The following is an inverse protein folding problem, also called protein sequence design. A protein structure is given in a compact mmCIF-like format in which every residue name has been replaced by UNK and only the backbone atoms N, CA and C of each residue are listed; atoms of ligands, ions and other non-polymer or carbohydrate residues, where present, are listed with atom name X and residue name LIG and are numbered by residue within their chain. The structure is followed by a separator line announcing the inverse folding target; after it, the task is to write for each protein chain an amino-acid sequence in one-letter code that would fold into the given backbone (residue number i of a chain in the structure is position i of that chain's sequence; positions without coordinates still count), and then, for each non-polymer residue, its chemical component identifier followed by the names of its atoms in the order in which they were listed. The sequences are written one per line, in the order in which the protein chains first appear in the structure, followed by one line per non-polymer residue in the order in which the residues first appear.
data_IF_019388006355
#
_entry.id   IF_019388006355
#
_cell.length_a   1.000
_cell.length_b   1.000
_cell.length_c   1.000
_cell.angle_alpha   90.00
_cell.angle_beta   90.00
_cell.angle_gamma   90.00
#
_symmetry.space_group_name_H-M   'P 1'
#
loop_
_entity.id
_entity.type
_entity.pdbx_description
1 polymer ?
#
# COMPACT_ATOMS: atom_id res chain seq x y z
N UNK A 1 -20.32 -8.95 -78.57
CA UNK A 1 -19.45 -8.54 -79.40
C UNK A 1 -18.26 -9.05 -78.76
N UNK A 2 -17.54 -9.14 -78.79
CA UNK A 2 -16.65 -10.52 -79.56
C UNK A 2 -15.82 -9.73 -79.72
N UNK A 3 -14.18 -10.10 -79.45
CA UNK A 3 -13.20 -9.90 -79.92
C UNK A 3 -12.13 -10.69 -79.00
N UNK A 4 -11.86 -11.91 -79.03
CA UNK A 4 -10.51 -12.42 -78.63
C UNK A 4 -9.19 -11.85 -79.39
N UNK A 5 -7.90 -11.98 -79.12
CA UNK A 5 -6.66 -12.05 -79.80
C UNK A 5 -5.62 -12.95 -78.92
N UNK A 6 -5.55 -14.02 -79.32
CA UNK A 6 -4.08 -14.97 -79.11
C UNK A 6 -2.86 -14.03 -79.79
N UNK A 7 -2.04 -14.65 -79.00
CA UNK A 7 -0.48 -14.80 -79.98
C UNK A 7 0.69 -14.98 -78.69
N UNK A 8 0.83 -16.56 -78.23
CA UNK A 8 1.95 -16.92 -77.98
C UNK A 8 3.31 -16.34 -78.84
N UNK A 9 4.29 -16.45 -77.66
CA UNK A 9 5.93 -16.38 -78.26
C UNK A 9 6.28 -16.97 -77.25
N UNK A 10 6.78 -19.00 -77.46
CA UNK A 10 7.89 -19.31 -76.95
C UNK A 10 8.83 -18.62 -75.77
N UNK A 11 9.16 -18.59 -75.43
CA UNK A 11 10.66 -18.86 -74.52
C UNK A 11 10.96 -20.36 -73.72
N UNK A 12 11.83 -21.26 -75.03
CA UNK A 12 12.32 -22.17 -74.42
C UNK A 12 13.77 -21.99 -73.24
N UNK A 13 13.02 -22.38 -72.07
CA UNK A 13 14.01 -22.02 -70.50
C UNK A 13 14.92 -23.33 -70.30
N UNK A 14 15.96 -23.32 -71.11
CA UNK A 14 16.92 -24.88 -70.69
C UNK A 14 16.57 -24.93 -69.41
N UNK A 15 16.32 -26.49 -68.86
CA UNK A 15 16.59 -27.22 -68.01
C UNK A 15 17.74 -27.74 -66.83
N UNK A 16 18.64 -26.68 -66.56
CA UNK A 16 19.61 -27.08 -65.34
C UNK A 16 19.17 -27.00 -64.16
N UNK A 17 18.53 -27.21 -63.48
CA UNK A 17 17.97 -27.43 -61.75
C UNK A 17 19.23 -27.68 -60.94
N UNK A 18 20.16 -26.41 -60.82
CA UNK A 18 20.69 -26.77 -59.83
C UNK A 18 19.73 -26.78 -58.50
N UNK A 19 19.62 -28.01 -57.88
CA UNK A 19 18.97 -28.16 -56.54
C UNK A 19 19.86 -26.98 -55.76
N UNK A 20 19.22 -25.98 -55.13
CA UNK A 20 19.62 -25.14 -53.69
C UNK A 20 18.82 -26.16 -52.81
N UNK A 21 19.91 -26.82 -52.54
CA UNK A 21 19.73 -27.55 -51.06
C UNK A 21 19.68 -26.26 -50.07
N UNK A 22 18.59 -25.97 -49.35
CA UNK A 22 18.07 -25.13 -48.39
C UNK A 22 19.15 -25.56 -47.34
N UNK A 23 20.18 -24.62 -46.88
CA UNK A 23 21.02 -24.84 -45.68
C UNK A 23 20.08 -24.49 -44.87
N UNK A 24 20.13 -25.54 -43.83
CA UNK A 24 19.40 -25.92 -42.45
C UNK A 24 20.77 -25.08 -41.71
N UNK A 25 20.01 -23.32 -41.50
CA UNK A 25 21.05 -22.47 -40.94
C UNK A 25 20.39 -23.42 -39.26
N UNK A 26 21.06 -24.12 -38.90
CA UNK A 26 20.82 -24.38 -37.76
C UNK A 26 21.00 -23.23 -36.58
N UNK A 27 20.02 -22.28 -36.44
CA UNK A 27 19.68 -20.97 -35.28
C UNK A 27 20.04 -22.25 -34.24
N UNK A 28 21.22 -21.85 -33.53
CA UNK A 28 22.00 -22.32 -32.81
C UNK A 28 21.30 -21.41 -31.52
N UNK A 29 19.75 -21.65 -31.28
CA UNK A 29 19.11 -21.15 -30.12
C UNK A 29 19.79 -21.37 -28.80
N UNK A 30 21.22 -21.58 -29.08
CA UNK A 30 22.22 -21.04 -27.35
C UNK A 30 20.89 -20.30 -26.65
N UNK A 31 20.14 -21.33 -25.96
CA UNK A 31 19.16 -20.83 -24.48
C UNK A 31 20.23 -20.42 -23.54
N UNK A 32 20.72 -19.06 -24.10
CA UNK A 32 21.27 -17.71 -22.95
C UNK A 32 19.86 -18.32 -21.98
N UNK A 33 20.10 -19.38 -21.18
CA UNK A 33 19.01 -18.92 -19.86
C UNK A 33 19.48 -18.03 -19.14
N UNK A 34 18.62 -17.00 -19.34
CA UNK A 34 18.17 -15.71 -18.86
C UNK A 34 18.52 -15.85 -17.40
N UNK A 35 19.20 -15.62 -16.92
CA UNK A 35 19.49 -15.25 -15.46
C UNK A 35 18.41 -14.94 -14.82
N UNK A 36 17.74 -15.49 -14.15
CA UNK A 36 16.13 -14.86 -13.70
C UNK A 36 16.78 -13.96 -12.73
N UNK A 37 15.90 -12.54 -12.93
CA UNK A 37 16.62 -11.16 -12.71
C UNK A 37 16.16 -11.82 -10.56
N UNK A 38 16.80 -11.06 -9.95
CA UNK A 38 17.27 -11.32 -8.49
C UNK A 38 15.51 -11.07 -8.26
N UNK A 39 15.30 -11.40 -7.08
CA UNK A 39 14.42 -10.97 -6.19
C UNK A 39 14.10 -9.22 -5.92
N UNK A 40 15.15 -8.92 -5.81
CA UNK A 40 15.05 -7.28 -5.13
C UNK A 40 15.13 -6.29 -6.69
N UNK A 41 15.80 -6.25 -7.54
CA UNK A 41 15.66 -5.61 -9.03
C UNK A 41 13.94 -5.52 -9.01
N UNK A 42 13.27 -6.66 -9.56
CA UNK A 42 11.75 -6.53 -9.78
C UNK A 42 10.90 -5.46 -8.42
N UNK A 43 11.76 -5.94 -7.50
CA UNK A 43 11.18 -5.28 -6.20
C UNK A 43 11.48 -3.75 -6.26
N UNK A 44 12.37 -3.21 -6.17
CA UNK A 44 12.50 -1.90 -6.42
C UNK A 44 12.11 -1.31 -7.81
N UNK A 45 12.07 -2.09 -8.82
CA UNK A 45 11.58 -1.11 -9.92
C UNK A 45 9.73 -1.12 -9.91
N UNK A 46 9.50 -2.29 -9.27
CA UNK A 46 7.78 -1.99 -9.45
C UNK A 46 7.51 -1.25 -7.62
N UNK A 47 8.46 -0.85 -6.61
CA UNK A 47 8.01 0.34 -5.82
C UNK A 47 8.44 1.17 -6.25
N UNK A 48 9.64 1.84 -7.14
CA UNK A 48 9.84 3.14 -7.83
C UNK A 48 8.71 3.42 -8.63
N UNK A 49 8.14 2.75 -9.66
CA UNK A 49 7.14 2.91 -10.25
C UNK A 49 6.11 3.41 -9.57
N UNK A 50 5.62 2.80 -8.29
CA UNK A 50 4.36 3.26 -7.69
C UNK A 50 4.60 4.25 -7.05
N UNK A 51 5.92 5.20 -6.52
CA UNK A 51 6.17 5.89 -6.18
C UNK A 51 5.83 7.53 -7.59
N UNK A 52 6.71 7.32 -8.21
CA UNK A 52 6.36 7.95 -9.36
C UNK A 52 5.04 8.67 -9.64
N UNK A 53 4.31 6.80 -9.92
CA UNK A 53 3.04 7.40 -10.28
C UNK A 53 2.04 7.95 -9.46
N UNK A 54 2.08 8.02 -7.97
CA UNK A 54 1.33 9.07 -7.21
C UNK A 54 1.94 10.21 -6.98
N UNK A 55 3.59 10.76 -7.24
CA UNK A 55 3.69 11.69 -6.90
C UNK A 55 3.54 12.87 -8.74
N UNK A 56 3.04 11.85 -9.24
CA UNK A 56 2.52 12.66 -10.89
C UNK A 56 1.23 13.43 -10.52
N UNK A 57 0.11 13.13 -9.38
CA UNK A 57 -0.95 12.94 -9.03
C UNK A 57 -1.17 14.21 -7.71
N UNK A 58 -0.69 15.16 -8.18
CA UNK A 58 -0.75 16.12 -7.27
C UNK A 58 -2.24 16.77 -6.35
N UNK A 59 -3.25 16.51 -6.87
CA UNK A 59 -4.95 16.73 -6.32
C UNK A 59 -4.76 15.12 -5.62
N UNK A 60 -4.29 14.11 -5.65
CA UNK A 60 -4.85 13.14 -4.68
C UNK A 60 -3.38 13.22 -3.23
N UNK A 61 -2.34 14.05 -3.13
CA UNK A 61 -1.52 14.24 -2.28
C UNK A 61 -2.20 15.19 -1.33
N UNK A 62 -2.79 16.21 -1.98
CA UNK A 62 -3.59 17.53 -1.44
C UNK A 62 -4.49 17.02 -0.52
N UNK A 63 -5.89 15.99 -1.30
CA UNK A 63 -6.75 15.42 -0.65
C UNK A 63 -6.14 14.41 0.48
N UNK A 64 -5.42 13.48 0.42
CA UNK A 64 -4.97 12.51 1.27
C UNK A 64 -4.51 13.29 1.80
N UNK A 65 -4.01 14.78 2.26
CA UNK A 65 -3.53 15.44 3.80
C UNK A 65 -4.85 16.01 4.14
N UNK A 66 -5.45 16.96 3.27
CA UNK A 66 -5.97 18.24 3.53
C UNK A 66 -7.29 17.49 4.33
N UNK A 67 -8.12 16.66 3.98
CA UNK A 67 -9.00 16.13 5.05
C UNK A 67 -8.79 15.52 6.19
N UNK A 68 -7.58 14.83 6.25
CA UNK A 68 -7.51 14.34 7.80
C UNK A 68 -7.07 15.95 8.53
N UNK A 69 -6.05 16.87 8.02
CA UNK A 69 -5.62 17.75 9.17
C UNK A 69 -7.34 18.57 9.44
N UNK A 70 -8.18 18.89 8.33
CA UNK A 70 -9.29 19.30 8.95
C UNK A 70 -10.05 18.73 9.87
N UNK A 71 -10.33 17.35 10.16
CA UNK A 71 -10.87 16.68 11.21
C UNK A 71 -9.95 16.66 12.08
N UNK A 72 -8.51 16.37 12.16
CA UNK A 72 -7.75 16.52 13.50
C UNK A 72 -8.06 17.93 14.02
N UNK A 73 -8.09 19.54 13.47
CA UNK A 73 -8.50 20.81 13.80
C UNK A 73 -9.64 20.95 14.72
N UNK A 74 -11.01 20.15 13.53
CA UNK A 74 -12.48 20.80 14.03
C UNK A 74 -12.38 19.67 15.01
N UNK A 75 -12.41 18.60 15.55
CA UNK A 75 -12.91 17.38 16.76
C UNK A 75 -11.68 17.98 17.59
N UNK A 76 -10.35 18.33 17.23
CA UNK A 76 -9.48 18.75 18.34
C UNK A 76 -10.45 19.99 18.90
N UNK A 77 -11.08 21.22 18.23
CA UNK A 77 -11.40 22.04 18.97
C UNK A 77 -12.92 21.77 19.34
N UNK A 78 -13.41 21.50 18.36
CA UNK A 78 -14.99 20.86 19.26
C UNK A 78 -15.25 20.15 20.28
N UNK A 79 -14.33 18.70 20.72
CA UNK A 79 -14.48 17.58 21.43
C UNK A 79 -13.56 18.32 22.76
N UNK A 80 -12.52 19.29 22.66
CA UNK A 80 -11.68 19.73 23.81
C UNK A 80 -12.23 20.65 25.17
N UNK A 81 -13.94 20.89 25.33
CA UNK A 81 -14.45 21.04 26.53
C UNK A 81 -14.97 19.93 27.01
N UNK A 82 -15.25 18.63 26.18
CA UNK A 82 -15.86 17.46 26.68
C UNK A 82 -14.91 16.38 26.86
N UNK A 83 -13.71 16.43 26.76
CA UNK A 83 -12.66 15.53 26.72
C UNK A 83 -11.93 15.71 28.15
N UNK A 84 -12.18 14.42 28.62
CA UNK A 84 -11.00 14.17 29.99
C UNK A 84 -9.89 13.07 29.55
N UNK A 85 -8.76 13.39 28.90
CA UNK A 85 -8.00 12.34 28.33
C UNK A 85 -7.03 11.83 29.88
N UNK A 86 -6.39 10.68 29.58
CA UNK A 86 -5.35 10.14 30.53
C UNK A 86 -4.33 11.56 30.68
N UNK A 87 -3.74 11.49 31.89
CA UNK A 87 -2.51 12.33 32.52
C UNK A 87 -3.35 13.75 32.08
N UNK A 88 -4.65 14.59 32.24
CA UNK A 88 -4.79 15.25 31.77
C UNK A 88 -4.39 16.18 30.30
N UNK A 89 -4.22 15.33 29.42
CA UNK A 89 -3.71 15.24 28.42
C UNK A 89 -5.25 15.99 27.35
N UNK A 90 -5.20 16.61 26.69
CA UNK A 90 -6.02 17.24 25.61
C UNK A 90 -5.96 16.94 24.26
N UNK A 91 -7.40 16.81 24.24
CA UNK A 91 -7.97 15.93 22.80
C UNK A 91 -7.45 16.12 22.02
N UNK A 92 -6.82 16.99 21.41
CA UNK A 92 -5.70 17.08 20.31
C UNK A 92 -4.62 16.27 20.39
N UNK A 93 -4.00 16.51 21.82
CA UNK A 93 -2.70 15.65 21.52
C UNK A 93 -3.47 13.77 21.62
N UNK A 94 -4.46 13.77 22.45
CA UNK A 94 -5.16 12.27 22.37
C UNK A 94 -4.98 11.54 20.94
N UNK A 95 -6.03 12.47 20.15
CA UNK A 95 -6.21 12.22 19.16
C UNK A 95 -5.17 12.41 17.54
N UNK A 96 -4.21 12.88 18.13
CA UNK A 96 -2.66 13.35 17.51
C UNK A 96 -2.45 11.99 16.40
N UNK A 97 -1.58 11.38 17.10
CA UNK A 97 -0.88 10.03 16.77
C UNK A 97 -1.96 8.91 15.73
N UNK A 98 -3.36 9.61 16.44
CA UNK A 98 -4.63 8.60 16.21
C UNK A 98 -5.02 8.86 14.47
N UNK A 99 -4.43 10.09 13.86
CA UNK A 99 -5.05 10.57 12.82
C UNK A 99 -3.70 10.26 12.09
N UNK A 100 -2.41 10.44 12.87
CA UNK A 100 -1.30 9.84 12.24
C UNK A 100 -1.48 8.34 10.98
N UNK A 101 -1.87 7.42 12.03
CA UNK A 101 -2.63 6.00 11.63
C UNK A 101 -3.54 6.52 10.75
N UNK A 102 -4.17 6.87 10.98
CA UNK A 102 -5.95 6.74 9.86
C UNK A 102 -4.74 7.25 8.43
N UNK A 103 -4.02 8.41 8.46
CA UNK A 103 -3.21 8.74 7.32
C UNK A 103 -2.67 7.24 6.31
N UNK A 104 -1.96 6.83 7.22
CA UNK A 104 -1.29 5.88 7.33
C UNK A 104 -2.09 4.91 6.60
N UNK A 105 -2.99 4.23 7.46
CA UNK A 105 -3.96 3.52 6.56
C UNK A 105 -4.93 3.73 5.48
N UNK A 106 -5.16 4.79 5.24
CA UNK A 106 -6.40 5.42 3.99
C UNK A 106 -4.69 5.31 3.09
N UNK A 107 -3.92 5.86 3.19
CA UNK A 107 -2.46 5.88 2.11
C UNK A 107 -2.63 4.29 1.89
N UNK A 108 -1.73 3.86 2.49
CA UNK A 108 -1.38 2.24 2.25
C UNK A 108 -2.46 1.59 1.73
N UNK A 109 -3.91 1.35 2.18
CA UNK A 109 -4.77 0.46 1.63
C UNK A 109 -5.20 1.01 -0.08
N UNK A 110 -5.54 2.06 -0.32
CA UNK A 110 -5.66 3.11 -1.37
C UNK A 110 -4.41 3.01 -2.31
N UNK A 111 -3.44 2.72 -2.08
CA UNK A 111 -2.43 2.53 -3.10
C UNK A 111 -2.49 1.34 -3.64
N UNK A 112 -2.71 0.34 -3.18
CA UNK A 112 -3.44 -1.29 -3.80
C UNK A 112 -4.23 -1.05 -5.15
N UNK A 113 -4.61 -0.24 -5.23
CA UNK A 113 -6.10 0.19 -6.36
C UNK A 113 -5.12 0.16 -7.74
N UNK A 114 -3.80 -0.03 -7.21
CA UNK A 114 -3.06 0.00 -8.61
C UNK A 114 -2.99 -1.05 -9.04
N UNK A 115 -3.49 -2.13 -8.21
CA UNK A 115 -3.16 -3.39 -8.98
C UNK A 115 -4.34 -3.64 -9.94
N UNK A 116 -5.86 -3.00 -9.51
CA UNK A 116 -6.75 -3.06 -10.60
C UNK A 116 -6.77 -2.35 -11.56
N UNK A 117 -6.26 -1.22 -11.58
CA UNK A 117 -5.81 -0.38 -12.71
C UNK A 117 -4.76 -1.04 -13.77
N UNK A 118 -3.28 -1.88 -13.14
CA UNK A 118 -2.50 -2.55 -13.62
C UNK A 118 -3.21 -3.60 -14.62
N UNK A 119 -4.26 -3.85 -13.83
CA UNK A 119 -4.77 -5.14 -14.47
C UNK A 119 -5.52 -4.83 -15.59
N UNK A 120 -6.47 -4.09 -15.52
CA UNK A 120 -7.16 -3.28 -16.70
C UNK A 120 -6.34 -2.97 -17.76
N UNK A 121 -5.15 -2.23 -17.63
CA UNK A 121 -3.97 -1.63 -18.56
C UNK A 121 -3.45 -2.74 -19.29
N UNK A 122 -3.91 -3.77 -18.72
CA UNK A 122 -2.59 -5.16 -18.93
C UNK A 122 -1.07 -5.36 -18.37
N UNK A 123 -0.38 -4.28 -18.10
CA UNK A 123 0.54 -3.94 -17.46
C UNK A 123 0.92 -5.34 -16.83
N UNK A 124 0.03 -5.56 -15.93
CA UNK A 124 -0.15 -6.97 -14.72
C UNK A 124 0.24 -8.20 -15.44
N UNK A 125 -0.78 -8.34 -17.12
CA UNK A 125 -0.46 -9.28 -17.65
C UNK A 125 1.01 -9.73 -17.87
N UNK A 126 1.73 -8.42 -18.71
CA UNK A 126 2.96 -8.43 -18.82
C UNK A 126 4.02 -8.97 -17.73
N UNK A 127 4.00 -8.29 -16.51
CA UNK A 127 4.58 -8.84 -15.06
C UNK A 127 4.42 -10.37 -15.31
N UNK A 128 3.16 -10.91 -15.15
CA UNK A 128 3.03 -12.47 -15.05
C UNK A 128 3.15 -13.15 -15.81
N UNK A 129 3.88 -12.73 -17.33
CA UNK A 129 4.36 -13.78 -18.33
C UNK A 129 6.10 -13.51 -17.95
N UNK A 130 6.29 -12.31 -17.47
CA UNK A 130 7.91 -12.21 -16.89
C UNK A 130 8.38 -13.27 -16.11
N UNK A 131 9.64 -13.53 -16.31
CA UNK A 131 10.05 -14.81 -15.45
C UNK A 131 11.06 -14.09 -14.33
N UNK A 132 10.14 -13.73 -13.36
CA UNK A 132 10.23 -13.13 -11.94
C UNK A 132 9.11 -13.97 -10.65
N UNK A 133 10.01 -13.82 -9.69
CA UNK A 133 9.32 -14.18 -8.49
C UNK A 133 8.10 -13.70 -8.27
N UNK A 134 6.90 -14.84 -8.20
CA UNK A 134 5.98 -14.17 -7.76
C UNK A 134 5.75 -13.01 -6.40
N UNK A 135 6.61 -13.48 -5.40
CA UNK A 135 7.18 -12.87 -4.41
C UNK A 135 7.34 -10.92 -4.31
N UNK A 136 8.07 -10.66 -5.89
CA UNK A 136 8.63 -9.94 -6.44
C UNK A 136 7.21 -8.96 -6.38
N UNK A 137 6.49 -9.47 -6.84
CA UNK A 137 5.31 -8.69 -7.27
C UNK A 137 4.71 -8.16 -6.49
N UNK A 138 4.16 -8.76 -5.39
CA UNK A 138 3.78 -8.45 -4.19
C UNK A 138 4.90 -7.51 -3.60
N UNK A 139 5.92 -7.70 -3.14
CA UNK A 139 6.99 -7.10 -2.00
C UNK A 139 7.04 -5.78 -2.73
N UNK A 140 7.39 -6.04 -4.74
CA UNK A 140 7.08 -4.59 -4.69
C UNK A 140 6.13 -3.52 -4.67
N UNK A 141 4.71 -3.87 -4.99
CA UNK A 141 3.62 -3.54 -4.68
C UNK A 141 3.49 -3.10 -3.29
N UNK A 142 3.89 -3.58 -2.26
CA UNK A 142 3.64 -2.93 -0.85
C UNK A 142 4.58 -2.49 -0.17
N UNK A 143 6.19 -2.55 -0.57
CA UNK A 143 7.09 -1.52 -0.46
C UNK A 143 6.59 -0.01 -0.62
N UNK A 144 6.19 -0.19 -2.21
CA UNK A 144 5.95 0.93 -2.96
C UNK A 144 4.55 1.89 -1.87
N UNK A 145 3.47 1.07 -1.69
CA UNK A 145 2.67 1.74 -0.49
C UNK A 145 3.11 1.90 0.72
N UNK A 146 4.05 1.39 1.31
CA UNK A 146 4.55 1.17 2.52
C UNK A 146 5.17 2.54 2.55
N UNK A 147 6.05 2.89 1.59
CA UNK A 147 6.37 4.80 1.52
C UNK A 147 5.57 5.33 1.13
N UNK A 148 4.64 5.42 0.55
CA UNK A 148 4.02 6.15 0.57
C UNK A 148 2.86 7.10 2.02
N UNK A 149 2.38 5.76 2.46
CA UNK A 149 1.98 5.68 3.39
C UNK A 149 2.67 6.13 4.54
N UNK A 150 3.89 6.20 4.50
CA UNK A 150 4.61 6.42 6.05
C UNK A 150 5.39 8.20 5.32
N UNK A 151 5.48 8.39 4.34
CA UNK A 151 5.80 9.77 3.87
C UNK A 151 4.87 10.73 3.93
N UNK A 152 3.26 10.09 3.84
CA UNK A 152 2.12 11.08 4.16
C UNK A 152 1.47 11.14 5.75
N UNK A 153 2.33 10.39 6.05
CA UNK A 153 1.79 10.53 7.99
C UNK A 153 3.19 11.41 8.64
N UNK A 154 3.93 11.15 8.07
CA UNK A 154 5.33 11.98 7.99
C UNK A 154 5.23 13.11 8.11
N UNK A 155 4.45 13.51 7.10
CA UNK A 155 4.47 14.86 6.30
C UNK A 155 3.11 15.46 7.46
N UNK A 156 2.21 14.86 7.95
CA UNK A 156 0.82 15.13 8.90
C UNK A 156 1.68 15.25 10.51
N UNK A 157 2.71 14.51 10.88
CA UNK A 157 3.30 14.61 11.83
C UNK A 157 4.21 16.04 11.97
N UNK A 158 4.54 16.37 10.91
CA UNK A 158 5.54 17.76 11.37
C UNK A 158 4.42 19.05 10.80
N UNK A 159 3.65 18.61 10.03
CA UNK A 159 2.74 19.79 9.63
C UNK A 159 1.45 19.96 10.70
N UNK A 160 1.33 19.47 11.89
CA UNK A 160 0.78 19.33 12.85
C UNK A 160 1.18 20.59 13.59
N UNK A 161 2.67 20.04 14.39
CA UNK A 161 3.03 20.95 15.29
C UNK A 161 3.11 22.46 14.13
N UNK A 162 3.65 21.98 13.13
CA UNK A 162 4.09 23.78 12.45
C UNK A 162 2.88 24.35 12.68
N UNK A 163 1.53 24.26 12.26
CA UNK A 163 0.07 24.54 12.56
C UNK A 163 -0.40 25.22 13.93
N UNK A 164 0.15 24.41 14.91
CA UNK A 164 -0.06 25.19 16.40
C UNK A 164 0.79 26.26 16.57
N UNK A 165 2.10 26.04 15.97
CA UNK A 165 3.04 27.29 16.25
C UNK A 165 2.78 28.33 15.72
N UNK A 166 1.95 28.49 14.45
CA UNK A 166 1.34 29.68 13.57
C UNK A 166 0.47 29.69 14.15
N UNK A 167 -0.61 29.46 15.24
CA UNK A 167 -1.62 30.01 15.87
C UNK A 167 -3.26 29.59 15.34
N UNK A 168 -2.81 28.45 14.00
CA UNK A 168 -3.54 27.76 13.48
C UNK A 168 -4.57 26.79 14.20
N UNK A 169 -3.60 26.11 15.10
CA UNK A 169 -4.36 24.77 16.05
C UNK A 169 -3.82 25.25 17.12
N UNK A 170 -4.88 24.41 17.71
CA UNK A 170 -4.65 24.84 19.33
C UNK A 170 -3.35 24.00 19.56
N UNK A 171 -2.42 24.65 20.91
CA UNK A 171 -0.99 24.32 21.43
C UNK A 171 -1.28 22.68 21.61
N UNK A 172 -0.63 21.79 20.74
CA UNK A 172 0.18 20.39 20.43
C UNK A 172 1.69 20.20 21.11
N UNK A 173 1.79 19.48 22.46
CA UNK A 173 2.96 18.94 22.49
C UNK A 173 2.91 17.43 21.72
N UNK A 174 3.56 17.44 20.65
CA UNK A 174 3.63 15.91 19.96
C UNK A 174 4.05 15.55 20.30
N UNK A 175 4.70 15.61 20.92
CA UNK A 175 5.95 14.52 21.69
C UNK A 175 7.03 13.64 20.48
N UNK A 176 6.49 14.19 19.12
CA UNK A 176 8.09 13.75 18.23
C UNK A 176 8.98 14.43 18.54
N UNK A 177 10.02 13.90 18.93
CA UNK A 177 11.45 14.37 18.93
C UNK A 177 12.29 13.47 18.27
N UNK A 178 13.78 14.40 17.81
CA UNK A 178 14.68 13.72 17.24
C UNK A 178 15.44 12.40 17.24
N UNK A 179 15.14 11.74 18.64
CA UNK A 179 15.52 10.66 19.39
C UNK A 179 14.76 9.69 19.17
N UNK A 180 13.56 10.22 19.25
CA UNK A 180 12.47 8.70 18.77
C UNK A 180 11.99 9.09 17.21
N UNK A 181 11.80 10.23 16.73
CA UNK A 181 11.95 10.18 15.01
C UNK A 181 12.15 8.35 14.53
N UNK A 182 13.63 8.24 14.58
CA UNK A 182 13.61 6.44 13.73
C UNK A 182 12.52 5.83 14.69
N UNK A 183 12.29 5.26 15.81
CA UNK A 183 11.41 4.64 16.16
C UNK A 183 9.97 4.71 15.69
N UNK A 184 9.49 6.15 15.20
CA UNK A 184 8.36 6.32 14.72
C UNK A 184 8.45 6.00 13.49
N UNK A 185 9.18 6.18 12.27
CA UNK A 185 9.41 5.87 11.08
C UNK A 185 9.38 4.46 10.95
N UNK A 186 10.27 3.78 11.83
CA UNK A 186 10.76 2.15 11.85
C UNK A 186 9.12 1.71 12.09
N UNK A 187 8.27 2.27 12.85
CA UNK A 187 7.40 1.60 13.23
C UNK A 187 5.80 1.75 12.11
N UNK A 188 5.68 3.01 11.86
CA UNK A 188 4.96 3.58 11.11
C UNK A 188 5.34 2.75 9.84
N UNK A 189 6.15 2.13 9.31
CA UNK A 189 6.87 1.29 8.18
C UNK A 189 6.34 0.13 8.33
N UNK A 190 6.70 -0.94 9.56
CA UNK A 190 5.85 -1.87 9.75
C UNK A 190 4.45 -1.57 9.74
N UNK A 191 3.33 -0.94 10.64
CA UNK A 191 2.34 -1.26 10.61
C UNK A 191 1.48 -0.63 9.07
N UNK A 192 2.35 0.17 8.17
CA UNK A 192 2.15 0.70 6.59
C UNK A 192 1.72 -0.85 5.98
N UNK A 193 3.65 -1.49 5.99
CA UNK A 193 3.37 -2.76 5.49
C UNK A 193 2.69 -3.88 5.50
N UNK A 194 2.12 -3.74 6.90
CA UNK A 194 1.23 -4.85 7.17
C UNK A 194 -0.48 -4.29 6.53
N UNK A 195 -0.72 -2.82 6.46
CA UNK A 195 -1.70 -2.31 6.15
C UNK A 195 -2.25 -2.47 4.91
N UNK A 196 -0.79 -2.24 3.52
CA UNK A 196 -0.43 -2.45 2.09
C UNK A 196 -0.72 -3.71 1.91
N UNK A 197 0.02 -4.70 2.83
CA UNK A 197 -0.52 -6.16 2.38
C UNK A 197 -1.84 -6.45 2.40
N UNK A 198 -2.49 -6.29 3.82
CA UNK A 198 -4.26 -6.54 3.56
C UNK A 198 -4.79 -5.63 2.27
N UNK A 199 -4.63 -4.27 2.05
CA UNK A 199 -5.01 -3.87 1.17
C UNK A 199 -4.81 -4.53 -0.27
N UNK A 200 -3.53 -4.98 -0.49
CA UNK A 200 -3.31 -6.18 -1.61
C UNK A 200 -3.77 -7.37 -1.76
N UNK A 201 -4.39 -7.89 -0.73
CA UNK A 201 -5.42 -9.20 -0.37
C UNK A 201 -6.68 -8.64 -1.29
N UNK A 202 -7.03 -8.00 -0.52
CA UNK A 202 -8.42 -7.40 -0.91
C UNK A 202 -8.37 -6.74 -2.73
N UNK A 203 -7.53 -6.19 -2.59
CA UNK A 203 -7.48 -5.81 -4.42
C UNK A 203 -7.33 -6.89 -5.33
N UNK A 204 -6.67 -7.69 -4.91
CA UNK A 204 -5.61 -8.58 -5.80
C UNK A 204 -7.74 -9.66 -6.39
N UNK A 205 -7.93 -10.29 -5.66
CA UNK A 205 -9.64 -10.59 -6.51
C UNK A 205 -10.60 -9.83 -7.54
N UNK A 206 -10.29 -8.41 -6.80
CA UNK A 206 -11.16 -7.52 -7.37
C UNK A 206 -10.81 -7.11 -8.85
N UNK A 207 -11.75 -7.02 -10.04
CA UNK A 207 -11.87 -6.14 -10.93
C UNK A 207 -11.80 -4.75 -11.23
N UNK A 208 -12.86 -4.09 -10.13
CA UNK A 208 -13.75 -2.89 -10.08
C UNK A 208 -12.49 -1.91 -8.88
N UNK A 209 -12.65 -0.53 -9.28
CA UNK A 209 -11.92 0.51 -8.50
C UNK A 209 -13.30 0.97 -7.96
N UNK A 210 -14.50 0.81 -8.30
CA UNK A 210 -15.26 1.43 -7.78
C UNK A 210 -15.79 0.64 -6.75
N UNK A 211 -16.11 -0.82 -7.28
CA UNK A 211 -16.22 -1.78 -5.66
C UNK A 211 -15.02 -1.74 -4.89
N UNK A 212 -14.57 -1.65 -5.13
CA UNK A 212 -12.87 -1.31 -4.18
C UNK A 212 -12.98 -0.68 -3.46
N UNK A 213 -13.52 0.72 -3.63
CA UNK A 213 -13.68 2.04 -3.26
C UNK A 213 -15.05 2.05 -1.93
N UNK A 214 -15.92 1.34 -2.50
CA UNK A 214 -17.13 1.08 -1.65
C UNK A 214 -17.16 0.23 -0.71
N UNK A 215 -15.99 -1.12 -0.32
CA UNK A 215 -16.12 -2.02 0.31
C UNK A 215 -14.65 -1.40 1.45
N UNK A 216 -14.21 -0.08 0.93
CA UNK A 216 -13.01 0.15 1.49
C UNK A 216 -13.78 1.24 2.77
N UNK A 217 -14.28 2.08 2.19
CA UNK A 217 -15.05 3.00 2.84
C UNK A 217 -15.75 2.40 3.78
N UNK A 218 -16.27 1.14 3.94
CA UNK A 218 -17.62 0.81 4.80
C UNK A 218 -16.54 -0.02 5.96
N UNK A 219 -15.01 -0.25 5.48
CA UNK A 219 -14.23 -0.99 6.07
C UNK A 219 -13.84 -0.41 6.84
N UNK A 220 -12.79 0.70 6.19
CA UNK A 220 -12.12 1.31 7.05
C UNK A 220 -12.19 2.26 8.25
N UNK A 221 -13.12 2.44 7.76
CA UNK A 221 -14.08 3.59 8.86
C UNK A 221 -14.14 3.49 10.32
N UNK A 222 -14.82 1.77 10.04
CA UNK A 222 -14.90 1.47 11.47
C UNK A 222 -13.90 1.34 12.06
N UNK A 223 -13.07 0.04 11.39
CA UNK A 223 -11.57 -0.39 11.54
C UNK A 223 -10.80 0.58 12.37
N UNK A 224 -10.78 1.57 12.45
CA UNK A 224 -10.00 3.04 12.58
C UNK A 224 -10.90 3.46 13.74
N UNK A 225 -11.94 3.60 13.70
CA UNK A 225 -13.12 4.16 14.88
C UNK A 225 -12.77 2.83 16.06
N UNK A 226 -12.45 1.84 16.01
CA UNK A 226 -12.75 1.16 16.93
C UNK A 226 -11.29 0.82 17.32
N UNK A 227 -10.05 1.16 16.82
CA UNK A 227 -8.53 1.01 16.73
C UNK A 227 -8.34 1.72 18.47
N UNK A 228 -9.09 2.50 18.98
CA UNK A 228 -9.42 3.27 20.07
C UNK A 228 -8.46 4.81 19.92
N UNK A 229 -7.89 5.35 18.42
CA UNK A 229 -7.94 6.48 17.66
C UNK A 229 -8.70 7.34 18.12
N UNK A 230 -10.09 7.24 18.05
CA UNK A 230 -11.01 8.49 18.39
C UNK A 230 -11.71 8.74 19.82
N UNK A 231 -11.43 6.93 20.60
CA UNK A 231 -12.45 7.23 21.70
C UNK A 231 -11.00 6.37 22.62
N UNK A 232 -11.11 6.58 23.94
CA UNK A 232 -10.45 5.69 24.61
C UNK A 232 -11.28 4.40 24.93
N UNK A 233 -10.63 3.02 24.96
CA UNK A 233 -11.73 2.17 25.79
C UNK A 233 -12.40 2.22 26.34
N UNK A 234 -14.12 2.32 26.60
CA UNK A 234 -14.69 2.57 27.11
C UNK A 234 -15.32 1.26 28.06
N UNK A 235 -16.01 1.17 29.24
CA UNK A 235 -16.58 0.23 29.77
C UNK A 235 -17.25 -0.94 29.18
N UNK A 236 -17.43 -0.86 28.18
CA UNK A 236 -18.50 -1.76 27.26
C UNK A 236 -17.63 -3.12 27.27
N UNK A 237 -17.98 -4.19 27.64
CA UNK A 237 -17.39 -5.79 27.73
C UNK A 237 -17.10 -5.70 26.22
N UNK A 238 -18.60 -5.74 25.15
CA UNK A 238 -18.10 -6.15 23.81
C UNK A 238 -17.21 -5.23 22.77
N UNK A 239 -17.45 -4.02 23.51
CA UNK A 239 -16.22 -2.95 22.86
C UNK A 239 -15.07 -3.71 22.73
N UNK A 240 -14.67 -3.33 24.12
CA UNK A 240 -13.20 -4.09 24.46
C UNK A 240 -13.12 -5.35 23.31
N UNK A 241 -14.02 -6.57 23.38
CA UNK A 241 -13.07 -7.57 22.31
C UNK A 241 -13.05 -7.30 21.30
N UNK A 242 -13.83 -6.02 20.30
CA UNK A 242 -13.78 -5.76 18.96
C UNK A 242 -12.58 -5.08 18.70
N UNK A 243 -12.22 -3.87 19.65
CA UNK A 243 -10.93 -3.21 20.00
C UNK A 243 -9.72 -4.09 20.06
N UNK A 244 -9.75 -5.25 20.97
CA UNK A 244 -8.29 -5.87 21.02
C UNK A 244 -8.29 -6.93 19.59
N UNK A 245 -9.58 -7.93 18.80
CA UNK A 245 -9.48 -7.93 17.73
C UNK A 245 -8.59 -7.27 16.44
N UNK A 246 -8.72 -6.03 16.67
CA UNK A 246 -8.71 -5.46 15.57
C UNK A 246 -7.28 -4.72 15.69
N UNK A 247 -6.42 -5.75 14.57
CA UNK A 247 -5.01 -5.19 14.43
C UNK A 247 -3.99 -4.08 14.60
N UNK A 248 -5.19 -2.76 14.07
CA UNK A 248 -4.90 -1.90 14.17
C UNK A 248 -4.73 -0.78 15.55
N UNK A 249 -5.65 -1.74 16.44
CA UNK A 249 -5.32 -0.94 17.96
C UNK A 249 -3.89 -0.83 18.11
N UNK A 250 -3.00 -2.00 17.61
CA UNK A 250 -2.09 -1.97 18.28
C UNK A 250 -0.96 -1.11 17.87
N UNK A 251 -1.18 -0.85 16.26
CA UNK A 251 -0.19 0.26 15.25
C UNK A 251 -0.85 1.56 16.08
N UNK A 252 -1.69 1.93 16.89
CA UNK A 252 -2.30 3.17 17.50
C UNK A 252 -1.68 3.24 18.99
N UNK A 253 -1.70 1.98 19.36
CA UNK A 253 -1.36 2.40 20.81
C UNK A 253 0.34 2.40 20.81
N UNK A 254 1.20 1.79 19.64
CA UNK A 254 2.42 1.53 19.68
C UNK A 254 3.05 2.99 19.39
N UNK A 255 2.40 3.37 18.53
CA UNK A 255 2.87 4.99 18.22
C UNK A 255 2.64 5.55 19.31
N UNK A 256 1.35 5.44 20.02
CA UNK A 256 1.14 6.72 20.90
C UNK A 256 2.26 6.36 22.24
N UNK A 257 2.98 5.15 22.40
CA UNK A 257 3.57 5.27 23.21
C UNK A 257 4.95 5.44 22.75
N UNK A 258 5.52 5.54 21.62
CA UNK A 258 6.74 5.84 21.18
C UNK A 258 6.84 7.77 21.39
N UNK A 259 5.31 8.09 21.06
CA UNK A 259 5.21 9.74 21.18
C UNK A 259 4.97 10.05 22.80
N UNK A 260 4.85 9.23 23.54
CA UNK A 260 4.47 9.76 25.03
C UNK A 260 5.66 10.26 25.63
N UNK A 261 5.47 11.75 25.89
CA UNK A 261 5.98 11.98 27.05
C UNK A 261 5.89 12.17 28.19
N UNK A 262 4.62 11.62 28.82
CA UNK A 262 4.04 11.58 30.15
C UNK A 262 3.48 9.95 30.13
N UNK A 263 4.40 9.29 31.38
CA UNK A 263 3.98 7.70 31.35
C UNK A 263 2.83 7.30 31.30
N UNK A 264 2.11 8.23 32.78
CA UNK A 264 0.65 7.81 32.88
C UNK A 264 -0.41 7.86 31.62
N UNK A 265 -0.24 8.45 30.56
CA UNK A 265 -0.55 8.56 29.40
C UNK A 265 -0.73 7.50 28.62
N UNK A 266 -0.16 6.51 29.09
CA UNK A 266 0.49 5.08 28.47
C UNK A 266 0.14 3.52 29.46
N UNK A 267 -0.28 3.96 30.30
CA UNK A 267 -0.28 3.12 31.18
C UNK A 267 -1.31 1.71 30.55
N UNK A 268 -2.82 2.00 30.19
CA UNK A 268 -3.85 1.64 29.97
C UNK A 268 -3.94 0.84 28.74
N UNK A 269 -2.55 1.47 27.82
CA UNK A 269 -2.54 0.81 26.54
C UNK A 269 -1.79 -0.52 26.54
N UNK A 270 -1.86 -1.29 25.73
CA UNK A 270 -1.09 -2.81 25.63
C UNK A 270 0.53 -1.98 25.33
N UNK A 271 0.89 -3.14 26.00
CA UNK A 271 2.66 -3.83 26.70
C UNK A 271 3.04 -3.14 25.16
N UNK A 272 4.05 -2.62 24.80
CA UNK A 272 4.97 -2.40 23.76
C UNK A 272 5.27 -3.71 22.86
N UNK A 273 5.72 -5.05 23.55
CA UNK A 273 5.88 -6.02 23.14
C UNK A 273 5.36 -6.74 22.05
N UNK A 274 3.81 -6.13 22.92
CA UNK A 274 2.64 -6.97 22.07
C UNK A 274 1.85 -5.85 21.32
N UNK A 275 2.17 -4.67 20.75
CA UNK A 275 2.21 -4.10 19.73
C UNK A 275 2.95 -4.55 18.82
N UNK A 276 4.04 -4.24 19.00
CA UNK A 276 5.12 -5.08 18.23
C UNK A 276 5.11 -6.42 17.45
N UNK A 277 4.47 -7.41 18.27
CA UNK A 277 4.62 -9.13 17.94
C UNK A 277 3.01 -9.04 17.07
N UNK A 278 1.80 -8.48 17.57
CA UNK A 278 0.72 -8.57 16.63
C UNK A 278 0.80 -7.98 15.06
N UNK A 279 1.73 -6.62 15.21
CA UNK A 279 1.50 -5.93 14.11
C UNK A 279 2.72 -6.90 13.16
N UNK A 280 3.69 -7.16 13.60
CA UNK A 280 5.05 -8.33 13.02
C UNK A 280 3.73 -9.77 12.45
N UNK A 281 2.98 -9.83 13.43
CA UNK A 281 2.46 -11.34 12.79
C UNK A 281 1.29 -11.28 11.94
N UNK A 282 0.52 -9.93 11.92
CA UNK A 282 -0.61 -9.64 11.19
C UNK A 282 0.12 -9.27 9.73
N UNK A 283 1.64 -8.67 9.70
CA UNK A 283 2.20 -8.67 8.16
C UNK A 283 2.56 -9.74 7.70
N UNK A 284 3.48 -10.56 8.39
CA UNK A 284 3.74 -11.73 8.04
C UNK A 284 2.80 -12.24 7.34
N UNK A 285 1.31 -12.68 8.12
CA UNK A 285 0.38 -13.05 7.48
C UNK A 285 -0.40 -12.61 6.51
N UNK A 286 -0.43 -11.49 6.43
CA UNK A 286 -0.84 -10.77 5.12
C UNK A 286 -0.18 -10.81 3.84
N UNK A 287 1.39 -11.12 4.30
CA UNK A 287 2.36 -11.00 3.01
C UNK A 287 2.29 -12.64 2.49
N UNK A 288 2.16 -13.70 3.22
CA UNK A 288 2.16 -14.97 3.05
C UNK A 288 1.01 -15.52 2.26
N UNK A 289 -0.14 -14.89 2.89
CA UNK A 289 -1.64 -14.68 2.11
C UNK A 289 -1.43 -14.37 0.49
N UNK A 290 -0.84 -13.52 0.57
CA UNK A 290 -0.80 -12.36 -1.27
C UNK A 290 0.21 -13.19 -1.73
N UNK A 291 1.50 -13.74 -1.19
CA UNK A 291 2.30 -14.36 -2.24
C UNK A 291 1.55 -15.43 -2.33
N UNK A 292 0.65 -16.56 -1.62
CA UNK A 292 0.12 -17.81 -1.74
C UNK A 292 -0.94 -17.42 -2.82
N UNK A 293 -1.85 -16.75 -2.80
CA UNK A 293 -2.89 -15.82 -3.31
C UNK A 293 -2.71 -15.59 -5.25
N UNK A 294 -1.12 -14.99 -5.02
CA UNK A 294 -0.82 -14.86 -6.19
C UNK A 294 -0.04 -15.75 -7.56
N UNK A 295 0.30 -16.62 -6.37
CA UNK A 295 1.05 -18.02 -6.95
C UNK A 295 -0.50 -18.82 -7.75
N UNK A 296 -1.36 -18.90 -6.83
CA UNK A 296 -2.62 -20.29 -7.47
C UNK A 296 -3.14 -19.52 -8.80
N UNK A 297 -3.68 -18.35 -8.78
CA UNK A 297 -4.15 -17.84 -9.91
C UNK A 297 -3.24 -17.78 -11.37
N UNK A 298 -1.83 -17.95 -10.78
CA UNK A 298 -0.96 -17.72 -12.41
C UNK A 298 -1.16 -19.38 -12.85
N UNK A 299 -1.25 -20.44 -11.88
CA UNK A 299 -0.97 -21.85 -12.31
C UNK A 299 -2.25 -21.86 -12.77
N UNK A 300 -3.70 -21.45 -12.58
CA UNK A 300 -5.01 -21.44 -13.71
C UNK A 300 -5.12 -20.88 -14.92
N UNK A 301 -4.69 -20.06 -15.19
CA UNK A 301 -4.41 -19.38 -15.86
C UNK A 301 -3.56 -19.88 -17.51
N UNK A 302 -2.38 -20.72 -16.54
CA UNK A 302 -1.46 -21.16 -17.54
C UNK A 302 -2.06 -22.63 -18.02
N UNK A 303 -3.31 -22.86 -17.63
CA UNK A 303 -3.93 -24.15 -18.19
C UNK A 303 -5.32 -23.78 -19.20
#
# INVERSE_FOLDING_TARGET
MTTSVDRTDGVLIDGSAGAIQPGSARFDHGQRRAASPGLWLPVYTLAHRELVRFFRQRTRIVGALGQPIIFWVLFGAGLSGSFRGPADMSYQEYFFPGVAVMILMFTAIYSTISIIEDRREGFLQGVLVAPIPRASLVLGKVFGGTILAVLQSLAFLTVGPALSLVGLAPELHSGLTWVNAPAVIGFLALVGFSLTALGYLIAWPMDSTHGFHAIMSVFLLPMWLLSGSFFPPGESVWLSWVIRLNPLTYGVAGLRRIMATNPAAVEALPAWWLCLTVTVLAAACYVGAAVWMTGRRSAHNAR
#
